data_IF_050064915230
#
_entry.id   IF_050064915230
#
_cell.length_a   1.000
_cell.length_b   1.000
_cell.length_c   1.000
_cell.angle_alpha   90.00
_cell.angle_beta   90.00
_cell.angle_gamma   90.00
#
_symmetry.space_group_name_H-M   'P 1'
#
loop_
_entity.id
_entity.type
_entity.pdbx_description
1 polymer ?
#
# COMPACT_ATOMS: atom_id res chain seq x y z
N UNK A 1 28.77 4.98 -8.93
CA UNK A 1 27.80 4.76 -9.48
C UNK A 1 27.40 3.63 -10.17
N UNK A 2 28.80 2.72 -9.98
CA UNK A 2 28.37 1.53 -10.35
C UNK A 2 27.31 0.27 -9.68
N UNK A 3 27.53 0.51 -8.13
CA UNK A 3 26.96 -0.43 -7.50
C UNK A 3 24.93 -0.09 -7.62
N UNK A 4 24.79 1.46 -7.60
CA UNK A 4 23.32 1.48 -7.57
C UNK A 4 22.83 0.92 -8.72
N UNK A 5 23.53 0.92 -10.13
CA UNK A 5 22.81 0.09 -11.06
C UNK A 5 23.35 -1.14 -11.18
N UNK A 6 24.33 -2.12 -10.20
CA UNK A 6 24.04 -3.42 -9.99
C UNK A 6 22.34 -3.54 -9.04
N UNK A 7 22.47 -2.64 -7.92
CA UNK A 7 21.61 -2.67 -7.46
C UNK A 7 20.02 -2.91 -7.98
N UNK A 8 20.05 -1.87 -8.89
CA UNK A 8 18.73 -1.83 -9.82
C UNK A 8 18.16 -3.19 -10.35
N UNK A 9 19.56 -3.67 -11.41
CA UNK A 9 19.56 -5.12 -12.01
C UNK A 9 19.18 -6.38 -11.31
N UNK A 10 19.51 -6.22 -10.01
CA UNK A 10 19.02 -7.22 -8.88
C UNK A 10 17.65 -6.93 -8.59
N UNK A 11 17.24 -5.88 -8.47
CA UNK A 11 15.69 -5.71 -8.29
C UNK A 11 15.29 -6.03 -9.43
N UNK A 12 15.43 -6.06 -10.45
CA UNK A 12 14.76 -5.95 -11.65
C UNK A 12 14.60 -7.64 -11.99
N UNK A 13 15.38 -8.36 -11.65
CA UNK A 13 15.67 -9.27 -11.72
C UNK A 13 14.82 -10.33 -11.06
N UNK A 14 14.43 -9.98 -10.22
CA UNK A 14 13.58 -10.69 -8.54
C UNK A 14 12.26 -9.85 -8.91
N UNK A 15 11.90 -8.64 -9.35
CA UNK A 15 10.55 -8.56 -8.89
C UNK A 15 10.16 -7.97 -10.35
N UNK A 16 11.30 -7.63 -11.73
CA UNK A 16 10.71 -7.09 -12.42
C UNK A 16 9.88 -5.49 -12.92
N UNK A 17 9.00 -5.36 -13.25
CA UNK A 17 8.01 -3.98 -13.17
C UNK A 17 6.90 -3.94 -11.62
N UNK A 18 7.30 -5.24 -11.25
CA UNK A 18 6.42 -5.00 -9.59
C UNK A 18 7.45 -4.50 -8.62
N UNK A 19 7.95 -3.80 -8.87
CA UNK A 19 8.92 -3.10 -7.47
C UNK A 19 9.03 -1.78 -8.33
N UNK A 20 8.68 -0.22 -7.54
CA UNK A 20 8.52 0.43 -8.14
C UNK A 20 10.07 0.88 -6.82
N UNK A 21 10.90 1.88 -7.08
CA UNK A 21 11.76 2.48 -5.81
C UNK A 21 11.96 4.40 -6.59
N UNK A 22 12.50 4.55 -5.80
CA UNK A 22 13.41 6.16 -5.91
C UNK A 22 12.38 7.07 -5.14
N UNK A 23 12.85 8.77 -5.58
CA UNK A 23 12.21 9.69 -4.84
C UNK A 23 10.70 9.60 -5.29
N UNK A 24 9.63 10.24 -5.19
CA UNK A 24 8.26 10.44 -5.54
C UNK A 24 7.38 9.47 -6.31
N UNK A 25 7.38 7.66 -5.95
CA UNK A 25 7.04 6.79 -6.27
C UNK A 25 5.05 6.83 -5.67
N UNK A 26 5.12 7.39 -5.10
CA UNK A 26 3.52 7.20 -4.32
C UNK A 26 2.79 7.68 -5.02
N UNK A 27 2.63 8.83 -6.09
CA UNK A 27 1.78 8.87 -7.00
C UNK A 27 1.35 7.73 -8.34
N UNK A 28 2.63 7.26 -8.45
CA UNK A 28 2.37 6.13 -9.55
C UNK A 28 1.43 4.77 -8.84
N UNK A 29 1.07 4.64 -7.73
CA UNK A 29 0.28 3.64 -7.02
C UNK A 29 -1.24 3.13 -7.05
N UNK A 30 -1.78 4.41 -8.07
CA UNK A 30 -3.31 4.19 -8.64
C UNK A 30 -3.20 3.51 -9.36
N UNK A 31 -1.90 3.49 -10.24
CA UNK A 31 -1.85 2.72 -11.76
C UNK A 31 -1.44 1.66 -11.57
N UNK A 32 -1.23 1.38 -10.90
CA UNK A 32 -0.55 -0.20 -10.50
C UNK A 32 -1.63 -0.68 -9.81
N UNK A 33 -2.40 -0.58 -8.55
CA UNK A 33 -3.51 -0.77 -7.63
C UNK A 33 -4.99 -1.09 -9.04
N UNK A 34 -4.85 -0.30 -10.82
CA UNK A 34 -5.91 -0.64 -11.31
C UNK A 34 -5.61 -1.45 -11.93
N UNK A 35 -4.56 -1.79 -11.97
CA UNK A 35 -4.60 -3.18 -13.03
C UNK A 35 -4.70 -4.23 -12.05
N UNK A 36 -4.78 -4.08 -10.71
CA UNK A 36 -5.53 -5.50 -9.59
C UNK A 36 -7.20 -5.38 -9.54
N UNK A 37 -7.54 -4.24 -9.34
CA UNK A 37 -8.77 -4.31 -8.72
C UNK A 37 -9.67 -2.58 -8.73
N UNK A 38 -10.53 -1.85 -8.94
CA UNK A 38 -11.71 -1.07 -8.69
C UNK A 38 -12.06 -0.39 -7.56
N UNK A 39 -12.09 -0.85 -6.59
CA UNK A 39 -12.42 -0.98 -5.12
C UNK A 39 -11.48 -1.11 -4.11
N UNK A 40 -10.59 0.05 -3.49
CA UNK A 40 -9.45 -0.63 -2.77
C UNK A 40 -9.76 -0.35 -1.20
N UNK A 41 -9.51 -0.90 -0.35
CA UNK A 41 -9.17 -0.83 0.92
C UNK A 41 -8.05 -0.53 1.37
N UNK A 42 -7.71 1.02 2.14
CA UNK A 42 -6.27 0.92 2.40
C UNK A 42 -6.31 0.55 3.75
N UNK A 43 -5.21 -0.21 4.15
CA UNK A 43 -4.67 -0.42 5.53
C UNK A 43 -3.56 0.36 5.75
N UNK A 44 -3.72 1.26 6.47
CA UNK A 44 -2.46 2.22 7.15
C UNK A 44 -1.99 1.90 8.62
N UNK A 45 -1.07 2.19 8.82
CA UNK A 45 0.18 2.58 9.86
C UNK A 45 -0.11 4.19 10.05
N UNK A 46 -0.35 4.39 11.36
CA UNK A 46 -0.19 5.50 11.79
C UNK A 46 1.28 6.39 12.52
N UNK A 47 2.03 7.27 12.27
CA UNK A 47 2.79 7.70 12.49
C UNK A 47 3.04 9.55 12.13
N UNK A 48 3.46 10.35 12.84
CA UNK A 48 4.25 11.60 12.32
C UNK A 48 4.07 12.27 10.86
N UNK A 49 3.43 12.63 10.14
CA UNK A 49 3.96 13.53 8.94
C UNK A 49 3.32 12.16 7.72
N UNK A 50 2.62 10.94 8.60
CA UNK A 50 1.79 9.90 7.73
C UNK A 50 0.69 10.19 6.66
N UNK A 51 0.15 10.91 6.86
CA UNK A 51 -0.91 11.86 6.56
C UNK A 51 -0.90 12.40 5.15
N UNK A 52 0.47 13.28 5.07
CA UNK A 52 0.68 13.93 4.00
C UNK A 52 0.57 12.86 2.65
N UNK A 53 1.27 11.67 2.70
CA UNK A 53 1.61 10.86 2.10
C UNK A 53 0.20 9.35 1.76
N UNK A 54 -0.57 9.70 2.61
CA UNK A 54 -1.62 8.84 2.37
C UNK A 54 -2.61 9.92 2.35
N UNK A 55 -2.83 11.00 1.89
CA UNK A 55 -3.19 11.95 0.72
C UNK A 55 -2.40 12.03 -0.80
N UNK A 56 -1.49 11.62 -0.88
CA UNK A 56 -0.74 11.39 -2.03
C UNK A 56 -0.79 9.76 -3.00
N UNK A 57 -1.51 9.01 -1.87
CA UNK A 57 -2.21 7.82 -2.24
C UNK A 57 -3.14 7.78 -2.93
N UNK A 58 -4.17 8.48 -1.65
CA UNK A 58 -5.92 8.81 -2.45
C UNK A 58 -6.12 9.88 -3.68
N UNK A 59 -5.18 10.76 -3.61
CA UNK A 59 -5.09 11.40 -5.17
C UNK A 59 -4.89 10.63 -6.48
N UNK A 60 -3.96 9.42 -6.28
CA UNK A 60 -3.16 8.79 -6.81
C UNK A 60 -4.26 7.75 -7.47
N UNK A 61 -4.83 7.41 -6.75
CA UNK A 61 -6.56 6.03 -6.69
C UNK A 61 -7.25 6.78 -7.72
N UNK A 62 -7.76 7.68 -6.92
CA UNK A 62 -8.78 8.66 -7.56
C UNK A 62 -8.57 8.89 -9.25
N UNK A 63 -7.29 9.63 -9.67
CA UNK A 63 -7.05 10.16 -10.42
C UNK A 63 -6.54 8.92 -11.58
N UNK A 64 -6.40 7.46 -10.90
CA UNK A 64 -6.73 6.27 -11.93
C UNK A 64 -7.70 5.63 -12.00
N UNK A 65 -9.04 6.25 -11.05
CA UNK A 65 -10.13 5.56 -11.49
C UNK A 65 -10.68 4.31 -10.58
N UNK A 66 -9.63 4.41 -9.25
CA UNK A 66 -9.59 3.49 -8.21
C UNK A 66 -10.65 3.98 -7.17
N UNK A 67 -11.83 3.75 -6.72
CA UNK A 67 -12.59 3.71 -5.59
C UNK A 67 -11.77 3.78 -4.58
N UNK A 68 -11.86 4.59 -3.34
CA UNK A 68 -10.80 3.83 -2.16
C UNK A 68 -12.53 3.52 -1.04
N UNK A 69 -13.29 2.45 -0.82
CA UNK A 69 -13.98 1.86 -0.41
C UNK A 69 -13.99 1.94 1.21
N UNK A 70 -12.84 1.90 1.74
CA UNK A 70 -12.68 1.59 3.24
C UNK A 70 -10.66 2.38 3.38
N UNK A 71 -10.75 3.09 4.94
CA UNK A 71 -9.41 3.57 5.16
C UNK A 71 -9.42 2.38 6.51
N UNK A 72 -8.96 1.71 6.72
CA UNK A 72 -8.25 0.95 7.94
C UNK A 72 -7.22 0.96 8.93
N UNK A 73 -7.22 0.63 10.29
CA UNK A 73 -6.08 1.42 11.09
C UNK A 73 -5.39 0.11 10.92
N UNK A 74 -3.95 0.33 10.44
CA UNK A 74 -3.20 -1.01 10.55
C UNK A 74 -2.73 -2.09 11.75
N UNK A 75 -1.88 -2.58 11.92
CA UNK A 75 -1.77 -3.35 13.19
C UNK A 75 -0.87 -2.71 13.76
N UNK A 76 -0.81 -2.93 15.16
CA UNK A 76 0.25 -2.31 16.18
C UNK A 76 1.65 -3.61 15.70
N UNK A 77 2.70 -3.06 16.51
CA UNK A 77 4.00 -3.62 16.31
C UNK A 77 3.90 -5.62 16.98
N UNK A 78 4.19 -6.29 16.36
CA UNK A 78 4.26 -7.51 15.91
C UNK A 78 2.87 -8.54 15.74
N UNK A 79 1.99 -7.79 14.98
CA UNK A 79 0.52 -8.02 14.79
C UNK A 79 -0.17 -8.60 15.08
N UNK A 80 -0.64 -8.36 16.69
CA UNK A 80 -1.48 -8.91 17.76
C UNK A 80 -2.38 -9.63 16.79
N UNK A 81 -2.79 -11.07 17.32
CA UNK A 81 -4.23 -11.38 16.87
C UNK A 81 -5.15 -10.79 16.94
N UNK A 82 -6.06 -9.86 17.84
CA UNK A 82 -6.58 -9.19 18.02
C UNK A 82 -6.72 -7.87 16.97
N UNK A 83 -5.40 -7.35 16.47
CA UNK A 83 -5.42 -6.15 15.33
C UNK A 83 -5.86 -7.09 14.17
N UNK A 84 -5.24 -8.30 13.52
CA UNK A 84 -5.43 -8.94 12.46
C UNK A 84 -7.20 -9.36 12.19
N UNK A 85 -7.55 -9.97 13.40
CA UNK A 85 -9.32 -10.09 13.67
C UNK A 85 -9.94 -8.58 13.33
N UNK A 86 -9.83 -7.79 14.29
CA UNK A 86 -10.71 -6.19 13.51
C UNK A 86 -10.45 -5.98 12.45
N UNK A 87 -9.21 -6.10 11.51
CA UNK A 87 -8.57 -5.57 9.90
C UNK A 87 -9.70 -6.44 9.14
N UNK A 88 -9.71 -8.00 9.66
CA UNK A 88 -10.72 -9.02 8.47
C UNK A 88 -11.59 -8.34 8.70
N UNK A 89 -12.80 -8.08 10.05
CA UNK A 89 -13.85 -8.11 10.17
C UNK A 89 -14.41 -6.64 9.84
N UNK A 90 -13.47 -5.32 9.54
CA UNK A 90 -14.02 -4.16 9.18
C UNK A 90 -13.50 -4.88 7.03
N UNK A 91 -12.26 -5.39 6.45
CA UNK A 91 -12.79 -6.23 5.24
C UNK A 91 -13.53 -6.57 4.93
N UNK A 92 -14.49 -7.26 5.68
CA UNK A 92 -15.70 -8.30 5.42
C UNK A 92 -16.74 -7.54 5.35
N UNK A 93 -16.87 -6.15 5.93
CA UNK A 93 -18.01 -4.82 5.81
C UNK A 93 -17.83 -4.31 4.49
N UNK A 94 -16.63 -4.33 3.51
CA UNK A 94 -16.54 -3.17 2.50
C UNK A 94 -16.80 -4.84 1.44
N UNK A 95 -16.97 -3.57 0.23
CA UNK A 95 -17.35 -4.43 -1.89
C UNK A 95 -15.63 -4.25 -2.10
N UNK A 96 -14.34 -4.56 -1.28
CA UNK A 96 -12.96 -4.17 -2.11
C UNK A 96 -12.41 -5.37 -2.63
N UNK A 97 -11.87 -5.40 -3.76
CA UNK A 97 -11.31 -5.70 -4.70
C UNK A 97 -9.82 -6.05 -4.47
N UNK A 98 -9.20 -5.37 -3.93
CA UNK A 98 -8.12 -5.04 -3.47
C UNK A 98 -7.57 -4.09 -2.21
N UNK A 99 -6.77 -4.98 -1.77
CA UNK A 99 -5.94 -4.11 -0.26
C UNK A 99 -4.54 -3.28 -0.98
N UNK A 100 -4.64 -2.22 -0.16
CA UNK A 100 -3.29 -1.50 -0.25
C UNK A 100 -3.41 -1.70 1.01
N UNK A 101 -1.51 -1.78 1.28
CA UNK A 101 -0.85 -1.42 2.43
C UNK A 101 0.02 -0.56 2.39
N UNK A 102 -0.22 0.46 3.97
CA UNK A 102 1.01 1.48 4.02
C UNK A 102 1.48 1.94 4.97
N UNK A 103 2.55 1.48 5.46
CA UNK A 103 3.05 1.85 6.61
C UNK A 103 4.63 0.98 6.85
N UNK A 104 5.00 0.29 7.91
CA UNK A 104 6.47 -0.74 8.25
C UNK A 104 5.83 -2.21 8.03
N UNK A 105 6.53 -3.22 8.59
CA UNK A 105 6.56 -4.80 8.49
C UNK A 105 4.88 -4.87 9.22
N UNK A 106 4.33 -4.80 10.24
CA UNK A 106 2.96 -4.97 10.98
C UNK A 106 1.82 -4.68 10.40
N UNK A 107 2.26 -3.51 9.55
CA UNK A 107 1.18 -3.21 8.47
C UNK A 107 1.09 -3.76 7.19
N UNK A 108 2.05 -4.42 6.83
CA UNK A 108 2.15 -4.98 5.50
C UNK A 108 1.87 -6.68 6.02
N UNK A 109 2.60 -7.23 7.17
CA UNK A 109 2.13 -8.58 7.61
C UNK A 109 0.53 -8.89 7.80
N UNK A 110 0.19 -8.01 8.46
CA UNK A 110 -1.84 -8.35 9.18
C UNK A 110 -2.53 -7.92 8.19
#
# INVERSE_FOLDING_TARGET
MTDFKKAQGLLHEIKGDSYLFGPDVLPEVGQRVAAAGKKAALIRGTFAGSDDYVEIIRNSLTESGVNLVAEIRGARPNCPREDLFRIAENLRETDADVIVSFGGGSTIDA
#
